data_IF_267004394699
#
_entry.id   IF_267004394699
#
_cell.length_a   1.000
_cell.length_b   1.000
_cell.length_c   1.000
_cell.angle_alpha   90.00
_cell.angle_beta   90.00
_cell.angle_gamma   90.00
#
_symmetry.space_group_name_H-M   'P 1'
#
loop_
_entity.id
_entity.type
_entity.pdbx_description
1 polymer ?
#
# COMPACT_ATOMS: atom_id res chain seq x y z
N UNK A 1 -29.23 -19.64 -15.04
CA UNK A 1 -28.42 -18.30 -14.39
C UNK A 1 -26.86 -18.08 -14.85
N UNK A 2 -26.31 -16.42 -14.99
CA UNK A 2 -25.60 -16.27 -15.03
C UNK A 2 -24.66 -16.23 -14.00
N UNK A 3 -23.13 -16.95 -14.08
CA UNK A 3 -22.46 -16.67 -12.87
C UNK A 3 -22.18 -14.93 -12.57
N UNK A 4 -22.30 -15.01 -11.22
CA UNK A 4 -21.38 -13.50 -11.10
C UNK A 4 -20.13 -13.40 -11.48
N UNK A 5 -19.58 -11.96 -12.09
CA UNK A 5 -18.79 -11.97 -12.21
C UNK A 5 -17.43 -12.12 -11.32
N UNK A 6 -18.18 -11.66 -10.03
CA UNK A 6 -16.39 -12.27 -8.86
C UNK A 6 -17.16 -13.64 -8.41
N UNK A 7 -17.64 -14.63 -8.87
CA UNK A 7 -17.49 -15.69 -8.54
C UNK A 7 -17.43 -16.78 -9.79
N UNK A 8 -16.59 -16.26 -10.87
CA UNK A 8 -15.71 -16.73 -11.99
C UNK A 8 -14.55 -17.13 -11.78
N UNK A 9 -14.03 -17.99 -12.07
CA UNK A 9 -12.48 -18.36 -12.30
C UNK A 9 -11.77 -16.99 -12.54
N UNK A 10 -10.45 -16.91 -11.73
CA UNK A 10 -9.66 -15.43 -12.13
C UNK A 10 -9.46 -15.88 -13.56
N UNK A 11 -9.38 -16.32 -14.32
CA UNK A 11 -9.10 -16.29 -15.76
C UNK A 11 -9.71 -16.21 -16.57
N UNK A 12 -10.82 -16.42 -15.65
CA UNK A 12 -12.37 -15.40 -16.94
C UNK A 12 -12.21 -14.04 -16.38
N UNK A 13 -12.19 -13.91 -15.30
CA UNK A 13 -12.24 -12.43 -15.15
C UNK A 13 -11.16 -11.64 -15.41
N UNK A 14 -9.98 -12.39 -15.84
CA UNK A 14 -9.08 -11.17 -16.12
C UNK A 14 -9.09 -11.15 -17.75
N UNK A 15 -9.24 -12.14 -18.14
CA UNK A 15 -9.22 -12.15 -20.01
C UNK A 15 -10.54 -10.84 -20.37
N UNK A 16 -11.91 -10.99 -19.51
CA UNK A 16 -12.94 -9.93 -19.60
C UNK A 16 -11.99 -8.50 -19.66
N UNK A 17 -11.56 -8.59 -17.95
CA UNK A 17 -10.63 -7.33 -17.66
C UNK A 17 -9.58 -6.62 -18.73
N UNK A 18 -9.26 -7.57 -18.93
CA UNK A 18 -8.27 -7.38 -20.29
C UNK A 18 -8.79 -6.63 -21.65
N UNK A 19 -9.78 -7.21 -22.24
CA UNK A 19 -11.24 -6.64 -22.99
C UNK A 19 -11.28 -5.24 -23.10
N UNK A 20 -11.51 -5.00 -21.29
CA UNK A 20 -12.28 -4.00 -20.99
C UNK A 20 -11.02 -2.74 -20.74
N UNK A 21 -9.83 -3.53 -20.79
CA UNK A 21 -8.55 -2.44 -20.63
C UNK A 21 -8.76 -1.51 -22.18
N UNK A 22 -8.48 -2.78 -23.14
CA UNK A 22 -8.81 -1.87 -24.13
C UNK A 22 -9.63 -0.62 -24.77
N UNK A 23 -10.66 -0.91 -24.07
CA UNK A 23 -11.88 0.53 -23.93
C UNK A 23 -11.36 1.25 -23.16
N UNK A 24 -10.50 1.51 -22.04
CA UNK A 24 -10.15 2.25 -21.37
C UNK A 24 -8.78 2.97 -22.24
N UNK A 25 -8.05 2.18 -22.80
CA UNK A 25 -6.84 2.86 -23.50
C UNK A 25 -7.19 3.58 -24.52
N UNK A 26 -8.64 3.44 -25.12
CA UNK A 26 -8.89 4.84 -26.17
C UNK A 26 -9.13 5.79 -25.64
N UNK A 27 -9.32 5.83 -24.49
CA UNK A 27 -9.48 7.33 -23.56
C UNK A 27 -7.94 8.26 -23.13
N UNK A 28 -7.14 7.56 -23.40
CA UNK A 28 -5.35 7.89 -23.46
C UNK A 28 -5.28 7.62 -25.18
N UNK A 29 -5.96 7.26 -26.26
CA UNK A 29 -5.81 7.79 -27.26
C UNK A 29 -4.98 6.56 -28.43
N UNK A 30 -4.86 5.19 -27.36
CA UNK A 30 -4.41 4.19 -27.68
C UNK A 30 -4.77 2.86 -27.86
N UNK A 31 -5.01 2.83 -29.22
CA UNK A 31 -5.47 1.54 -29.94
C UNK A 31 -4.27 0.23 -30.54
N UNK A 32 -4.59 -0.66 -30.40
CA UNK A 32 -4.18 -2.05 -30.54
C UNK A 32 -2.52 -2.11 -30.33
N UNK A 33 -2.69 -2.03 -28.75
CA UNK A 33 -1.69 -1.97 -28.21
C UNK A 33 -1.63 -3.44 -27.51
N UNK A 34 -0.50 -4.22 -27.22
CA UNK A 34 -0.25 -5.81 -26.50
C UNK A 34 -0.56 -5.21 -25.13
N UNK A 35 -1.40 -6.24 -24.54
CA UNK A 35 -1.90 -6.16 -22.87
C UNK A 35 -1.46 -7.16 -22.38
N UNK A 36 -0.90 -7.35 -20.59
CA UNK A 36 -0.52 -8.34 -20.40
C UNK A 36 -1.43 -8.22 -18.82
N UNK A 37 -2.13 -9.08 -18.26
CA UNK A 37 -2.36 -9.07 -17.22
C UNK A 37 -1.02 -9.29 -15.71
N UNK A 38 -0.69 -7.94 -15.53
CA UNK A 38 0.56 -8.50 -14.21
C UNK A 38 0.40 -8.80 -13.10
N UNK A 39 -0.86 -8.58 -12.74
CA UNK A 39 -1.47 -8.45 -11.22
C UNK A 39 -3.07 -8.57 -11.20
N UNK A 40 -3.49 -9.59 -10.43
CA UNK A 40 -5.52 -9.18 -10.03
C UNK A 40 -5.11 -9.84 -9.05
N UNK A 41 -5.83 -8.48 -7.80
CA UNK A 41 -6.13 -8.88 -6.60
C UNK A 41 -7.42 -7.72 -5.68
N UNK A 42 -6.91 -6.54 -5.26
CA UNK A 42 -7.35 -5.69 -4.92
C UNK A 42 -7.86 -4.13 -6.61
N UNK A 43 -6.69 -4.64 -7.29
CA UNK A 43 -6.75 -4.04 -8.90
C UNK A 43 -6.66 -5.14 -9.11
N UNK A 44 -6.48 -4.09 -10.99
CA UNK A 44 -5.83 -5.55 -11.59
C UNK A 44 -5.24 -4.51 -12.43
N UNK A 45 -3.90 -4.76 -12.84
CA UNK A 45 -2.84 -3.89 -13.48
C UNK A 45 -1.82 -4.59 -14.61
N UNK A 46 -2.21 -4.21 -15.58
CA UNK A 46 -1.74 -4.43 -17.07
C UNK A 46 -0.57 -4.04 -17.49
N UNK A 47 0.31 -4.96 -17.83
CA UNK A 47 1.78 -4.00 -18.60
C UNK A 47 0.40 -3.61 -20.34
N UNK A 48 0.91 -2.38 -21.14
CA UNK A 48 0.87 -1.88 -21.90
C UNK A 48 1.93 -1.43 -23.19
N UNK A 49 2.19 -2.53 -24.44
CA UNK A 49 3.18 -2.23 -25.00
C UNK A 49 2.36 -1.67 -26.30
N UNK A 50 2.34 -0.37 -26.41
CA UNK A 50 2.22 0.41 -27.65
C UNK A 50 2.86 -0.03 -29.04
N UNK A 51 2.25 0.25 -30.34
CA UNK A 51 3.08 -0.39 -31.88
C UNK A 51 3.97 0.03 -31.60
N UNK A 52 4.23 1.69 -31.39
CA UNK A 52 5.43 2.62 -31.22
C UNK A 52 6.53 2.25 -30.14
N UNK A 53 6.35 1.13 -29.86
CA UNK A 53 7.84 0.27 -28.84
C UNK A 53 7.21 1.48 -27.54
N UNK A 54 6.36 2.02 -27.07
CA UNK A 54 6.07 2.61 -25.70
C UNK A 54 5.71 1.64 -25.20
N UNK A 55 6.09 2.17 -23.79
CA UNK A 55 5.44 1.27 -22.51
C UNK A 55 4.84 1.75 -21.21
N UNK A 56 3.58 1.65 -21.07
CA UNK A 56 3.16 1.74 -19.24
C UNK A 56 2.33 0.72 -18.75
N UNK A 57 1.61 0.92 -17.49
CA UNK A 57 0.96 0.44 -16.64
C UNK A 57 -0.19 0.98 -16.47
N UNK A 58 -1.35 -0.29 -16.84
CA UNK A 58 -2.58 0.78 -16.47
C UNK A 58 -3.25 -0.08 -15.36
N UNK A 59 -3.55 0.31 -14.36
CA UNK A 59 -4.28 0.06 -13.35
C UNK A 59 -5.93 0.31 -13.01
N UNK A 60 -6.70 -0.92 -13.11
CA UNK A 60 -7.89 -0.83 -12.83
C UNK A 60 -8.60 -1.24 -11.56
N UNK A 61 -9.33 -0.24 -10.73
CA UNK A 61 -9.99 -0.70 -9.12
C UNK A 61 -11.31 -1.16 -9.41
N UNK A 62 -11.28 -2.53 -9.31
CA UNK A 62 -11.84 -3.57 -9.91
C UNK A 62 -12.35 -4.15 -7.87
N UNK A 63 -12.29 -4.65 -7.48
CA UNK A 63 -12.38 -5.33 -6.20
C UNK A 63 -11.36 -4.01 -4.82
N UNK A 64 -10.72 -2.94 -5.52
CA UNK A 64 -10.75 -2.15 -4.04
C UNK A 64 -11.77 -1.16 -4.14
N UNK A 65 -11.73 -1.23 -2.10
CA UNK A 65 -12.83 -0.01 -2.00
C UNK A 65 -12.57 1.02 -2.04
N UNK A 66 -11.35 1.83 -2.53
CA UNK A 66 -11.02 2.75 -3.02
C UNK A 66 -11.90 3.73 -3.93
N UNK A 67 -12.60 4.80 -3.42
CA UNK A 67 -13.18 6.04 -3.99
C UNK A 67 -12.79 6.59 -4.96
N UNK A 68 -13.28 7.05 -5.93
CA UNK A 68 -12.98 8.32 -6.99
C UNK A 68 -12.06 9.29 -6.55
N UNK A 69 -12.56 10.04 -5.71
CA UNK A 69 -11.90 11.29 -4.58
C UNK A 69 -10.38 10.32 -3.82
N UNK A 70 -10.22 9.37 -3.72
CA UNK A 70 -8.84 8.63 -2.73
C UNK A 70 -8.17 8.47 -4.17
N UNK A 71 -8.49 7.76 -5.70
CA UNK A 71 -7.57 7.91 -6.60
C UNK A 71 -7.11 8.83 -7.27
N UNK A 72 -7.88 10.21 -6.67
CA UNK A 72 -7.57 11.54 -7.30
C UNK A 72 -6.36 12.03 -6.60
N UNK A 73 -6.59 11.35 -5.17
CA UNK A 73 -5.58 12.10 -4.45
C UNK A 73 -4.72 11.51 -4.22
N UNK A 74 -4.34 10.28 -4.25
CA UNK A 74 -3.12 9.26 -4.53
C UNK A 74 -2.67 9.91 -6.32
N UNK A 75 -3.23 9.97 -6.88
CA UNK A 75 -2.55 10.58 -8.29
C UNK A 75 -2.10 11.83 -8.47
N UNK A 76 -2.66 12.70 -7.16
CA UNK A 76 -1.98 14.19 -7.11
C UNK A 76 -0.84 14.12 -6.37
N UNK A 77 -1.16 13.44 -5.26
CA UNK A 77 0.32 12.85 -4.54
C UNK A 77 1.56 12.48 -5.26
N UNK A 78 1.58 11.47 -6.27
CA UNK A 78 2.22 10.59 -7.01
C UNK A 78 2.78 12.04 -8.09
N UNK A 79 2.07 12.67 -8.97
CA UNK A 79 2.54 13.64 -9.49
C UNK A 79 3.06 14.18 -8.69
N UNK A 80 3.29 15.14 -8.14
CA UNK A 80 4.06 15.88 -6.65
C UNK A 80 5.77 15.58 -6.39
N UNK A 81 5.05 13.96 -6.53
CA UNK A 81 6.55 13.17 -6.15
C UNK A 81 7.12 13.18 -7.40
N UNK A 82 6.92 13.16 -8.60
CA UNK A 82 7.97 13.06 -10.05
C UNK A 82 8.26 14.35 -10.33
N UNK A 83 8.53 15.30 -9.91
CA UNK A 83 9.29 16.61 -9.47
C UNK A 83 10.18 16.39 -8.69
N UNK A 84 10.49 15.77 -7.71
CA UNK A 84 11.80 15.33 -6.71
C UNK A 84 12.78 14.81 -7.26
N UNK A 85 14.05 15.17 -7.63
CA UNK A 85 15.11 14.22 -8.87
C UNK A 85 15.74 13.17 -7.87
N UNK A 86 15.76 12.88 -6.66
CA UNK A 86 15.68 11.78 -5.81
C UNK A 86 14.74 10.76 -5.86
N UNK A 87 13.34 10.96 -6.17
CA UNK A 87 12.63 9.85 -5.99
C UNK A 87 12.41 9.59 -7.52
N UNK A 88 11.96 8.30 -7.67
CA UNK A 88 11.66 7.47 -8.87
C UNK A 88 10.62 7.54 -8.73
N UNK A 89 9.34 7.43 -9.58
CA UNK A 89 7.79 6.83 -9.04
C UNK A 89 7.35 6.54 -10.34
N UNK A 90 6.17 5.89 -10.44
CA UNK A 90 5.25 6.23 -11.52
C UNK A 90 4.70 7.24 -12.42
N UNK A 91 4.97 8.11 -13.34
CA UNK A 91 4.14 9.20 -13.52
C UNK A 91 2.98 8.98 -14.24
N UNK A 92 2.23 9.47 -13.24
CA UNK A 92 0.51 9.39 -13.98
C UNK A 92 0.56 10.16 -15.10
N UNK A 93 0.05 9.45 -16.07
CA UNK A 93 -0.30 9.79 -17.62
C UNK A 93 -1.81 10.27 -17.83
N UNK A 94 -1.81 11.62 -18.25
CA UNK A 94 -2.99 12.73 -18.86
C UNK A 94 -3.74 11.61 -19.86
N UNK A 95 -5.27 11.31 -19.70
CA UNK A 95 -5.93 11.17 -21.00
C UNK A 95 -6.17 12.43 -21.94
N UNK A 96 -7.06 11.72 -22.54
CA UNK A 96 -6.96 13.24 -24.10
C UNK A 96 -7.83 14.21 -23.62
N UNK A 97 -8.53 14.05 -22.40
CA UNK A 97 -9.45 15.59 -22.06
C UNK A 97 -8.83 15.73 -20.43
N UNK A 98 -7.53 15.66 -20.82
CA UNK A 98 -6.43 16.19 -19.66
C UNK A 98 -7.03 15.17 -18.19
N UNK A 99 -7.81 14.54 -17.96
CA UNK A 99 -7.65 13.85 -16.67
C UNK A 99 -6.86 12.84 -16.52
N UNK A 100 -6.46 12.31 -14.97
CA UNK A 100 -5.41 11.27 -14.65
C UNK A 100 -6.37 10.17 -14.26
N UNK A 101 -7.40 10.28 -13.89
CA UNK A 101 -8.65 9.06 -13.50
C UNK A 101 -9.73 8.94 -14.66
N UNK A 102 -9.89 7.80 -15.25
CA UNK A 102 -10.60 7.87 -16.07
C UNK A 102 -11.70 6.96 -15.71
N UNK A 103 -12.80 6.43 -16.01
CA UNK A 103 -13.89 5.29 -15.58
C UNK A 103 -14.66 5.43 -16.81
N UNK A 104 -15.00 3.67 -16.70
CA UNK A 104 -16.15 3.28 -17.82
C UNK A 104 -17.13 2.63 -17.26
N UNK A 105 -18.02 2.21 -17.21
CA UNK A 105 -18.82 0.83 -17.16
C UNK A 105 -18.31 -0.83 -17.75
N UNK A 106 -17.87 -1.64 -16.71
CA UNK A 106 -17.72 -2.66 -17.23
C UNK A 106 -19.01 -3.62 -17.27
N UNK A 107 -19.51 -3.94 -18.33
CA UNK A 107 -20.50 -4.88 -18.19
C UNK A 107 -20.68 -6.11 -17.58
N UNK A 108 -19.66 -6.91 -17.17
CA UNK A 108 -19.71 -8.26 -16.99
C UNK A 108 -19.46 -8.24 -15.31
N UNK A 109 -19.08 -6.94 -14.96
CA UNK A 109 -19.39 -7.22 -13.50
C UNK A 109 -19.95 -6.09 -12.89
N UNK A 110 -20.65 -5.18 -14.01
CA UNK A 110 -21.62 -4.33 -13.84
C UNK A 110 -21.58 -3.16 -13.11
N UNK A 111 -19.94 -2.95 -12.88
CA UNK A 111 -19.22 -1.56 -12.18
C UNK A 111 -18.77 -0.79 -12.78
N UNK A 112 -19.13 0.58 -12.64
CA UNK A 112 -17.99 1.84 -12.98
C UNK A 112 -16.63 1.24 -12.63
N UNK A 113 -15.90 0.90 -13.26
CA UNK A 113 -14.63 0.99 -12.79
C UNK A 113 -13.61 2.05 -13.40
N UNK A 114 -12.53 2.20 -12.10
CA UNK A 114 -11.89 3.72 -12.45
C UNK A 114 -10.63 3.22 -13.29
N UNK A 115 -9.96 3.90 -13.92
CA UNK A 115 -8.66 3.48 -14.18
C UNK A 115 -7.47 4.40 -14.42
N UNK A 116 -6.26 4.43 -14.22
CA UNK A 116 -5.22 5.36 -14.30
C UNK A 116 -4.21 4.59 -14.74
N UNK A 117 -3.37 5.42 -15.89
CA UNK A 117 -2.27 5.24 -16.69
C UNK A 117 -0.96 5.64 -15.88
N UNK A 118 0.22 4.66 -15.79
CA UNK A 118 1.18 5.08 -15.25
C UNK A 118 2.37 4.98 -16.45
N UNK A 119 3.55 5.90 -16.45
CA UNK A 119 4.99 5.68 -16.90
C UNK A 119 4.87 3.88 -16.45
N UNK A 120 5.86 3.05 -17.25
CA UNK A 120 6.38 1.61 -17.16
C UNK A 120 7.44 2.11 -15.96
N UNK A 121 8.10 1.55 -15.38
CA UNK A 121 8.96 1.65 -14.16
C UNK A 121 10.06 0.10 -15.01
N UNK A 122 11.11 0.53 -15.06
CA UNK A 122 11.94 -1.16 -15.29
C UNK A 122 13.09 -0.92 -14.18
N UNK A 123 13.46 -2.49 -14.07
CA UNK A 123 13.88 -3.07 -12.43
C UNK A 123 13.58 -4.07 -12.23
N UNK A 124 13.92 -4.59 -11.14
CA UNK A 124 13.71 -6.00 -10.55
C UNK A 124 12.81 -5.43 -8.94
N UNK A 125 12.20 -6.43 -8.71
CA UNK A 125 11.95 -5.90 -6.90
C UNK A 125 13.15 -6.57 -5.82
N UNK A 126 12.92 -5.82 -4.99
CA UNK A 126 13.78 -5.80 -3.79
C UNK A 126 13.88 -6.72 -2.96
N UNK A 127 12.72 -7.30 -3.12
CA UNK A 127 11.90 -8.45 -2.67
C UNK A 127 12.06 -8.87 -1.02
N UNK A 128 12.53 -9.72 -0.68
CA UNK A 128 12.98 -9.91 1.21
C UNK A 128 14.79 -9.70 1.46
N UNK A 129 15.23 -9.78 0.74
CA UNK A 129 16.93 -9.52 0.76
C UNK A 129 17.30 -8.42 0.16
N UNK A 130 16.68 -7.36 0.35
CA UNK A 130 17.54 -5.79 0.04
C UNK A 130 19.22 -5.52 0.67
N UNK A 131 19.78 -5.24 -0.26
CA UNK A 131 21.51 -4.82 0.66
C UNK A 131 21.32 -3.88 1.66
N UNK A 132 22.15 -4.10 2.47
CA UNK A 132 22.15 -2.49 3.56
C UNK A 132 22.23 -1.12 2.63
N UNK A 133 22.51 -1.50 1.77
CA UNK A 133 23.11 0.22 0.38
C UNK A 133 21.71 0.68 -0.02
N UNK A 134 21.02 -0.14 -0.32
CA UNK A 134 19.61 -0.28 -1.04
C UNK A 134 18.74 0.12 0.10
N UNK A 135 19.06 -0.75 1.33
CA UNK A 135 17.69 -0.08 2.82
C UNK A 135 18.35 1.36 2.57
N UNK A 136 19.32 2.04 3.20
CA UNK A 136 19.85 2.94 3.42
C UNK A 136 19.12 4.12 2.03
N UNK A 137 19.03 3.76 0.66
CA UNK A 137 18.48 4.82 -0.33
C UNK A 137 16.69 4.63 0.02
N UNK A 138 16.43 3.33 0.86
CA UNK A 138 14.76 3.23 0.88
C UNK A 138 14.73 4.21 2.18
N UNK A 139 15.15 4.47 3.21
CA UNK A 139 15.27 5.48 3.92
C UNK A 139 15.51 7.00 4.01
N UNK A 140 16.70 7.01 2.71
CA UNK A 140 16.14 8.67 2.45
C UNK A 140 14.96 8.91 1.69
N UNK A 141 14.25 8.19 0.75
CA UNK A 141 13.48 8.01 0.11
C UNK A 141 12.11 8.11 1.12
N UNK A 142 12.34 7.41 1.91
CA UNK A 142 11.06 8.06 2.99
C UNK A 142 11.31 8.99 3.18
N UNK A 143 12.41 9.61 4.00
CA UNK A 143 12.52 10.97 4.40
C UNK A 143 12.05 12.22 3.35
N UNK A 144 12.71 12.10 2.07
CA UNK A 144 12.09 12.78 0.99
C UNK A 144 10.53 12.96 0.39
N UNK A 145 10.06 11.82 0.69
CA UNK A 145 8.47 11.39 0.70
C UNK A 145 7.85 12.73 1.76
N UNK A 146 8.02 12.46 3.04
CA UNK A 146 7.36 13.21 4.33
C UNK A 146 7.85 14.60 4.34
N UNK A 147 8.70 14.42 3.43
CA UNK A 147 8.98 16.18 3.30
C UNK A 147 7.98 16.70 2.65
N UNK A 148 7.78 16.44 1.34
CA UNK A 148 7.23 16.40 0.23
C UNK A 148 5.56 16.81 0.58
N UNK A 149 5.56 15.26 1.52
CA UNK A 149 3.86 15.27 2.28
C UNK A 149 3.68 16.46 3.37
N UNK A 150 4.04 16.68 3.80
CA UNK A 150 4.34 17.76 4.93
C UNK A 150 3.75 19.25 4.06
N UNK A 151 4.27 19.44 2.94
CA UNK A 151 3.41 20.65 2.42
C UNK A 151 2.77 20.26 1.43
N UNK A 152 1.91 19.25 0.89
CA UNK A 152 1.37 19.10 0.03
C UNK A 152 -0.49 18.74 0.39
N UNK A 153 -0.71 19.52 -0.24
CA UNK A 153 -2.37 20.11 -0.09
C UNK A 153 -3.38 19.40 -1.26
N UNK A 154 -4.05 18.79 -0.94
CA UNK A 154 -5.24 18.15 -2.04
C UNK A 154 -5.65 18.81 -2.32
N UNK A 155 -6.46 18.66 -3.75
CA UNK A 155 -7.24 20.03 -4.41
C UNK A 155 -8.58 18.84 -4.87
N UNK A 156 -9.70 19.80 -5.44
CA UNK A 156 -10.49 19.69 -6.01
C UNK A 156 -11.34 17.96 -6.25
N UNK A 157 -11.51 18.24 -4.57
CA UNK A 157 -12.41 17.38 -3.67
C UNK A 157 -12.06 15.91 -4.10
N UNK A 158 -10.45 15.95 -3.63
CA UNK A 158 -9.41 14.24 -3.81
C UNK A 158 -9.38 14.19 -2.29
N UNK A 159 -9.57 13.19 -1.78
CA UNK A 159 -9.62 12.74 -0.31
C UNK A 159 -8.76 11.67 -0.11
N UNK A 160 -8.34 11.49 1.28
CA UNK A 160 -7.65 10.43 1.57
C UNK A 160 -8.05 9.99 3.14
N UNK A 161 -7.99 8.48 3.47
CA UNK A 161 -8.38 7.68 4.44
C UNK A 161 -7.01 8.46 5.90
N UNK A 162 -7.88 8.97 7.21
CA UNK A 162 -6.36 8.78 8.43
C UNK A 162 -6.44 7.35 8.95
N UNK A 163 -5.38 7.45 8.70
CA UNK A 163 -4.64 6.39 9.91
C UNK A 163 -4.96 6.28 11.53
N UNK A 164 -5.67 7.03 12.08
CA UNK A 164 -5.76 7.26 13.68
C UNK A 164 -6.45 5.94 14.06
N UNK A 165 -7.47 5.33 12.79
CA UNK A 165 -8.45 4.16 13.37
C UNK A 165 -7.76 2.75 13.30
N UNK A 166 -8.06 2.08 14.32
CA UNK A 166 -6.96 0.94 14.21
C UNK A 166 -6.96 -0.10 13.22
N UNK A 167 -8.05 0.39 12.08
CA UNK A 167 -7.73 -0.80 10.73
C UNK A 167 -7.69 0.22 9.92
N UNK A 168 -7.20 1.38 10.02
CA UNK A 168 -7.32 2.39 8.67
C UNK A 168 -8.04 1.98 7.63
N UNK A 169 -9.38 1.85 8.35
CA UNK A 169 -10.46 2.54 7.02
C UNK A 169 -10.56 0.85 6.52
N UNK A 170 -9.71 -0.60 6.81
CA UNK A 170 -9.91 -1.38 6.52
C UNK A 170 -11.57 -2.13 7.59
N UNK A 171 -11.84 -3.21 6.70
CA UNK A 171 -12.90 -3.97 7.61
C UNK A 171 -12.39 -4.70 8.68
N UNK A 172 -13.11 -4.83 10.19
CA UNK A 172 -12.49 -5.35 10.89
C UNK A 172 -13.43 -7.13 11.30
N UNK A 173 -12.15 -7.87 10.94
CA UNK A 173 -12.39 -9.58 10.68
C UNK A 173 -11.70 -10.25 12.28
N UNK A 174 -11.41 -9.21 13.51
CA UNK A 174 -10.51 -9.45 14.33
C UNK A 174 -11.86 -9.54 15.53
N UNK A 175 -12.30 -8.20 15.87
CA UNK A 175 -13.04 -7.62 16.89
C UNK A 175 -14.75 -8.18 16.43
N UNK A 176 -15.09 -7.85 15.21
CA UNK A 176 -16.54 -7.98 14.94
C UNK A 176 -17.03 -8.97 14.88
N UNK A 177 -18.35 -8.77 14.67
CA UNK A 177 -19.35 -10.57 14.30
C UNK A 177 -18.72 -11.47 13.41
N UNK A 178 -18.00 -10.99 12.50
CA UNK A 178 -17.10 -12.09 11.65
C UNK A 178 -15.75 -12.69 11.57
N UNK A 179 -15.19 -12.28 13.29
CA UNK A 179 -14.04 -12.60 13.97
C UNK A 179 -14.37 -14.29 14.07
N UNK A 180 -13.52 -15.43 13.54
CA UNK A 180 -13.54 -16.38 13.99
C UNK A 180 -12.67 -17.15 14.81
N UNK A 181 -11.73 -15.75 15.39
CA UNK A 181 -10.99 -16.26 16.80
C UNK A 181 -11.89 -16.55 17.97
N UNK A 182 -10.91 -17.50 18.85
CA UNK A 182 -11.33 -18.24 20.10
C UNK A 182 -11.66 -17.59 21.30
N UNK A 183 -11.86 -17.21 22.47
CA UNK A 183 -12.44 -15.94 23.15
C UNK A 183 -10.87 -15.76 23.77
N UNK A 184 -10.32 -16.65 23.97
CA UNK A 184 -9.05 -16.57 24.52
C UNK A 184 -7.94 -15.63 23.96
N UNK A 185 -7.87 -16.11 22.20
CA UNK A 185 -7.07 -15.84 21.33
C UNK A 185 -7.34 -14.03 21.48
N UNK A 186 -8.73 -13.94 21.10
CA UNK A 186 -9.61 -12.58 20.79
C UNK A 186 -8.97 -11.62 21.93
N UNK A 187 -9.21 -12.14 23.24
CA UNK A 187 -9.18 -11.68 24.75
C UNK A 187 -7.86 -10.82 24.81
N UNK A 188 -6.58 -11.69 24.22
CA UNK A 188 -4.86 -11.40 24.24
C UNK A 188 -4.95 -10.12 23.10
N UNK A 189 -5.41 -10.74 21.77
CA UNK A 189 -5.41 -9.11 20.99
C UNK A 189 -6.54 -7.91 21.17
N UNK A 190 -7.23 -8.28 22.03
CA UNK A 190 -7.63 -6.92 22.34
C UNK A 190 -6.92 -5.96 23.73
N UNK A 191 -6.64 -6.50 24.20
CA UNK A 191 -5.18 -5.68 25.56
C UNK A 191 -4.03 -5.28 24.72
N UNK A 192 -4.05 -5.46 23.79
CA UNK A 192 -3.11 -5.40 22.94
C UNK A 192 -3.44 -4.51 21.91
N UNK A 193 -4.25 -4.61 21.50
CA UNK A 193 -5.15 -3.50 20.12
C UNK A 193 -5.44 -1.86 21.69
N UNK A 194 -5.59 -2.02 22.77
CA UNK A 194 -6.26 -1.23 23.25
C UNK A 194 -4.64 -0.43 23.59
N UNK A 195 -3.57 -0.86 24.06
CA UNK A 195 -2.21 -0.24 24.23
C UNK A 195 -2.03 0.56 22.96
N UNK A 196 -1.56 -0.37 21.77
CA UNK A 196 -1.71 0.19 20.69
C UNK A 196 -2.07 1.45 20.46
N UNK A 197 -3.64 1.15 20.69
CA UNK A 197 -4.43 2.25 20.05
C UNK A 197 -3.78 3.42 21.50
N UNK A 198 -3.40 3.47 22.71
CA UNK A 198 -3.50 4.05 23.18
C UNK A 198 -1.69 5.06 22.86
N UNK A 199 -0.90 4.42 22.50
CA UNK A 199 0.00 4.89 22.16
C UNK A 199 0.44 5.82 20.85
N UNK A 200 -0.85 5.11 19.81
CA UNK A 200 -1.03 5.54 18.49
C UNK A 200 -1.54 7.02 18.43
N UNK A 201 -2.88 7.11 19.34
CA UNK A 201 -3.61 8.69 20.33
C UNK A 201 -2.17 9.73 21.18
N UNK A 202 -1.13 9.09 21.72
CA UNK A 202 -0.51 9.97 22.00
C UNK A 202 0.44 10.41 20.80
N UNK A 203 0.56 9.59 19.85
CA UNK A 203 1.82 9.79 18.45
C UNK A 203 0.60 11.03 17.74
N UNK A 204 -0.32 11.21 17.38
CA UNK A 204 -1.38 11.77 17.10
C UNK A 204 -1.61 13.24 17.56
N UNK A 205 -1.33 13.21 18.82
CA UNK A 205 -1.50 14.10 19.62
C UNK A 205 -0.31 15.20 19.75
N UNK A 206 0.72 14.84 19.52
CA UNK A 206 1.78 15.10 19.56
C UNK A 206 3.14 15.23 18.33
N UNK A 207 2.23 14.85 17.15
CA UNK A 207 3.37 14.69 15.69
C UNK A 207 2.68 15.25 14.82
N UNK A 208 2.93 15.69 13.21
CA UNK A 208 2.37 16.14 12.56
C UNK A 208 1.21 15.12 11.88
N UNK A 209 -0.13 15.27 11.39
CA UNK A 209 -0.11 14.32 10.61
C UNK A 209 -0.32 15.06 8.79
N UNK A 210 0.40 14.19 8.25
CA UNK A 210 0.36 14.73 6.68
C UNK A 210 0.06 13.20 5.77
N UNK A 211 0.68 13.44 4.04
CA UNK A 211 0.32 12.00 3.90
C UNK A 211 1.41 11.14 3.63
N UNK A 212 1.10 10.08 4.20
CA UNK A 212 2.15 8.61 4.12
C UNK A 212 2.11 7.82 2.50
N UNK A 213 2.95 7.24 2.48
CA UNK A 213 2.92 5.78 1.62
C UNK A 213 1.65 4.75 2.33
N UNK A 214 2.31 4.58 3.37
CA UNK A 214 1.81 3.56 4.60
C UNK A 214 2.15 1.67 4.14
N UNK A 215 2.45 1.42 3.22
CA UNK A 215 3.10 0.13 2.40
C UNK A 215 4.52 0.04 2.31
N UNK A 216 5.63 0.49 2.59
CA UNK A 216 6.90 0.62 2.31
C UNK A 216 7.00 -0.85 2.68
N UNK A 217 7.62 -1.71 1.65
CA UNK A 217 8.01 -2.76 1.63
C UNK A 217 8.76 -3.66 0.06
N UNK A 218 9.33 -4.03 0.48
CA UNK A 218 10.81 -4.66 -0.77
C UNK A 218 9.69 -5.38 -2.17
N UNK A 219 8.83 -5.37 -2.07
CA UNK A 219 8.08 -6.02 -3.58
C UNK A 219 6.81 -4.63 -3.98
N UNK A 220 6.60 -3.58 -3.11
CA UNK A 220 6.62 -2.51 -3.48
C UNK A 220 7.67 -1.34 -3.99
N UNK A 221 9.05 -1.89 -4.12
CA UNK A 221 10.04 -1.21 -4.50
C UNK A 221 11.21 -2.14 -5.70
N UNK A 222 11.20 -1.11 -6.46
CA UNK A 222 12.32 -1.37 -7.95
C UNK A 222 13.68 -0.84 -7.57
N UNK A 223 14.71 -2.18 -7.78
CA UNK A 223 15.94 -2.08 -8.05
C UNK A 223 16.87 -1.41 -9.52
N UNK A 224 16.96 -0.38 -10.50
CA UNK A 224 17.50 -0.59 -11.62
C UNK A 224 18.62 0.38 -11.83
N UNK A 225 19.78 -0.07 -12.52
CA UNK A 225 20.98 0.84 -12.60
C UNK A 225 21.22 1.88 -11.00
N UNK A 226 21.51 1.43 -10.02
CA UNK A 226 21.80 1.57 -9.46
C UNK A 226 20.65 3.01 -8.27
N UNK A 227 19.33 2.44 -8.88
CA UNK A 227 18.20 3.66 -8.48
C UNK A 227 17.15 3.06 -7.86
N UNK A 228 16.82 3.12 -7.02
CA UNK A 228 15.65 2.86 -6.41
C UNK A 228 13.92 3.67 -7.08
N UNK A 229 13.07 2.84 -7.70
CA UNK A 229 11.83 3.46 -7.80
C UNK A 229 10.84 2.54 -7.02
N UNK A 230 9.72 3.45 -6.67
CA UNK A 230 8.74 3.32 -5.57
C UNK A 230 7.76 3.49 -6.67
N UNK A 231 6.47 1.96 -6.23
CA UNK A 231 5.03 2.33 -6.30
C UNK A 231 4.04 1.36 -5.69
N UNK A 232 2.70 1.63 -6.02
CA UNK A 232 1.85 1.32 -5.18
C UNK A 232 1.25 1.69 -4.18
N UNK A 233 1.26 2.98 -4.50
CA UNK A 233 0.52 4.31 -3.52
C UNK A 233 -1.24 3.88 -3.14
N UNK A 234 -1.50 2.77 -3.73
CA UNK A 234 -3.08 2.82 -3.61
C UNK A 234 -3.42 2.89 -2.13
N UNK A 235 -2.06 2.05 -1.28
CA UNK A 235 -2.76 2.21 0.29
C UNK A 235 -2.10 4.10 1.10
N UNK A 236 -1.58 4.79 0.25
CA UNK A 236 -1.65 6.22 0.55
C UNK A 236 -2.82 6.72 1.97
N UNK A 237 -2.14 7.75 2.44
CA UNK A 237 -3.06 8.12 3.69
C UNK A 237 -2.90 9.37 4.04
N UNK A 238 -3.69 9.90 5.17
CA UNK A 238 -3.34 10.90 6.13
C UNK A 238 -2.59 10.17 7.61
N UNK A 239 -1.56 10.06 7.96
CA UNK A 239 -0.93 9.49 9.07
C UNK A 239 0.34 10.19 10.04
N UNK A 240 0.85 9.85 10.75
CA UNK A 240 2.30 10.07 11.47
C UNK A 240 3.17 9.36 10.85
N UNK A 241 4.57 10.11 10.51
CA UNK A 241 6.07 9.54 9.92
C UNK A 241 6.35 8.40 10.12
N UNK A 242 6.00 8.02 11.51
CA UNK A 242 6.24 7.11 12.79
C UNK A 242 5.38 5.92 12.32
N UNK A 243 4.40 6.03 11.61
CA UNK A 243 3.70 4.67 10.80
C UNK A 243 4.45 4.09 10.05
N UNK A 244 4.85 5.17 9.16
CA UNK A 244 5.44 4.31 7.78
C UNK A 244 6.79 4.24 8.02
N UNK A 245 7.68 4.64 8.62
CA UNK A 245 8.96 3.99 9.31
C UNK A 245 8.81 2.37 10.03
N UNK A 246 7.60 2.36 11.07
CA UNK A 246 7.30 0.91 11.41
C UNK A 246 6.84 0.30 10.31
N UNK A 247 5.87 0.52 9.23
CA UNK A 247 5.63 -0.36 8.32
C UNK A 247 6.89 -1.11 7.80
N UNK A 248 8.21 0.07 7.19
CA UNK A 248 9.19 -0.24 6.29
C UNK A 248 10.04 -1.55 7.58
N UNK A 249 10.08 -1.08 8.77
CA UNK A 249 11.39 -1.83 9.62
C UNK A 249 10.58 -3.13 9.97
N UNK A 250 9.00 -3.40 9.89
CA UNK A 250 8.85 -4.44 9.99
C UNK A 250 8.58 -5.34 9.23
N UNK A 251 9.40 -5.31 7.74
CA UNK A 251 9.89 -6.61 6.85
C UNK A 251 11.29 -6.36 6.88
N UNK A 252 12.06 -6.02 8.01
CA UNK A 252 13.34 -6.39 8.19
C UNK A 252 13.34 -7.46 9.21
N UNK A 253 14.72 -8.24 9.05
CA UNK A 253 15.12 -9.17 9.91
C UNK A 253 16.38 -8.85 11.04
N UNK A 254 17.07 -8.08 10.85
CA UNK A 254 18.15 -7.73 11.49
C UNK A 254 18.33 -6.15 11.73
N UNK A 255 19.36 -6.16 13.55
CA UNK A 255 19.12 -4.70 13.49
C UNK A 255 20.22 -3.68 12.21
N UNK A 256 20.93 -4.59 11.74
CA UNK A 256 21.86 -3.92 10.79
C UNK A 256 21.05 -3.08 9.71
N UNK A 257 20.37 -4.06 8.89
CA UNK A 257 18.83 -3.78 8.19
C UNK A 257 17.96 -2.19 8.51
N UNK A 258 17.65 -2.23 9.89
CA UNK A 258 17.25 -1.22 10.63
C UNK A 258 17.91 -0.01 10.66
N UNK A 259 19.43 -0.19 11.02
CA UNK A 259 20.49 0.95 11.17
C UNK A 259 20.66 1.43 9.69
N UNK A 260 20.60 0.81 8.88
CA UNK A 260 20.76 0.80 7.51
C UNK A 260 19.51 1.86 7.16
N UNK A 261 18.54 1.54 6.75
CA UNK A 261 17.34 2.48 6.75
C UNK A 261 16.70 3.90 7.61
N UNK A 262 17.09 3.45 8.76
CA UNK A 262 17.48 4.60 9.80
C UNK A 262 17.92 5.84 9.51
N UNK A 263 19.38 5.48 9.31
CA UNK A 263 20.44 5.91 8.78
C UNK A 263 20.21 6.82 7.04
N UNK A 264 19.83 6.10 6.53
CA UNK A 264 19.64 6.76 5.29
C UNK A 264 18.11 8.35 5.56
N UNK A 265 17.48 7.74 6.33
CA UNK A 265 16.66 8.52 6.47
C UNK A 265 17.40 10.02 7.52
N UNK A 266 17.78 9.41 8.55
CA UNK A 266 18.58 10.29 9.20
C UNK A 266 19.29 11.18 7.99
N UNK A 267 19.97 10.97 7.45
CA UNK A 267 21.11 11.52 6.15
C UNK A 267 20.08 12.19 5.66
N UNK A 268 18.88 12.50 5.17
CA UNK A 268 18.17 14.05 4.64
C UNK A 268 17.84 14.64 6.13
N UNK A 269 16.85 13.80 6.80
CA UNK A 269 15.98 14.63 8.16
C UNK A 269 16.36 14.06 9.11
N UNK A 270 15.93 15.11 10.24
CA UNK A 270 15.63 13.83 11.73
C UNK A 270 14.88 12.92 11.84
N UNK A 271 14.59 11.84 12.37
CA UNK A 271 13.72 11.30 12.47
C UNK A 271 12.60 11.90 13.52
N UNK A 272 11.45 11.26 13.01
CA UNK A 272 10.29 11.91 14.13
C UNK A 272 10.41 11.02 15.37
N UNK A 273 9.84 12.23 16.19
CA UNK A 273 9.97 11.91 17.66
C UNK A 273 8.44 10.93 18.09
N UNK A 274 9.34 9.57 18.97
CA UNK A 274 9.26 8.77 19.07
C UNK A 274 9.47 7.80 20.32
N UNK A 275 8.86 6.88 21.19
CA UNK A 275 9.28 6.52 22.15
C UNK A 275 9.63 4.97 21.81
N UNK A 276 10.63 4.33 21.94
CA UNK A 276 11.16 2.43 21.94
C UNK A 276 9.54 1.92 21.90
N UNK A 277 8.65 2.32 23.03
CA UNK A 277 7.24 1.77 23.30
C UNK A 277 6.61 1.74 22.02
N UNK A 278 6.16 3.33 22.27
CA UNK A 278 5.35 3.63 20.65
C UNK A 278 5.95 2.78 19.30
N UNK A 279 7.23 2.80 18.76
CA UNK A 279 7.73 2.51 17.78
C UNK A 279 7.19 0.40 18.12
N UNK A 280 7.72 -0.19 19.47
CA UNK A 280 6.99 -1.40 19.24
C UNK A 280 5.80 -1.86 19.20
N UNK A 281 4.63 -0.21 19.59
CA UNK A 281 3.02 -0.87 19.31
C UNK A 281 3.01 -0.78 17.56
N UNK A 282 3.82 -0.16 17.02
CA UNK A 282 3.14 0.29 15.58
C UNK A 282 3.88 -1.00 14.55
N UNK A 283 5.11 -1.32 15.09
CA UNK A 283 5.83 -3.18 14.88
C UNK A 283 4.19 -3.81 15.10
N UNK A 284 3.98 -3.64 16.09
CA UNK A 284 2.57 -4.83 16.27
C UNK A 284 1.54 -5.00 15.57
N UNK A 285 1.28 -3.73 15.58
CA UNK A 285 -0.15 -2.86 14.80
C UNK A 285 -0.06 -3.18 13.37
N UNK A 286 0.90 -3.32 12.47
CA UNK A 286 1.27 -3.30 11.00
C UNK A 286 1.13 -5.23 11.14
N UNK A 287 1.63 -5.31 12.36
CA UNK A 287 1.47 -7.48 12.38
C UNK A 287 -0.23 -7.61 12.45
N UNK A 288 -1.00 -6.92 13.28
CA UNK A 288 -2.10 -6.95 13.36
C UNK A 288 -2.83 -6.76 12.06
N UNK A 289 -2.43 -5.51 10.89
CA UNK A 289 -3.34 -5.13 10.22
C UNK A 289 -3.35 -6.50 9.32
N UNK A 290 -2.04 -7.13 9.14
CA UNK A 290 -2.17 -8.24 7.97
C UNK A 290 -2.39 -9.57 8.67
N UNK A 291 -2.67 -9.67 9.80
CA UNK A 291 -3.48 -10.49 11.01
C UNK A 291 -5.03 -10.35 10.25
N UNK A 292 -5.71 -9.53 10.31
CA UNK A 292 -7.13 -8.59 9.72
C UNK A 292 -7.10 -8.88 8.48
N UNK A 293 -6.02 -9.26 7.34
CA UNK A 293 -6.00 -9.13 6.19
C UNK A 293 -6.01 -10.83 5.68
N UNK A 294 -5.20 -11.67 6.52
CA UNK A 294 -5.53 -13.11 6.26
C UNK A 294 -6.95 -13.93 6.82
N UNK A 295 -7.64 -12.68 8.06
CA UNK A 295 -9.11 -13.28 8.09
C UNK A 295 -10.00 -13.21 6.96
N UNK A 296 -9.48 -12.04 6.19
CA UNK A 296 -10.43 -11.46 5.22
C UNK A 296 -10.09 -12.56 3.80
N UNK A 297 -9.16 -12.36 3.22
CA UNK A 297 -8.28 -12.81 1.63
C UNK A 297 -9.14 -14.17 1.68
N UNK A 298 -8.86 -13.77 0.04
CA UNK A 298 -9.74 -14.81 -0.42
C UNK A 298 -8.74 -16.07 -1.18
N UNK A 299 -7.72 -15.23 -1.35
CA UNK A 299 -5.98 -15.75 -1.82
C UNK A 299 -6.28 -17.66 -1.20
N UNK A 300 -6.24 -18.48 -1.76
CA UNK A 300 -5.48 -19.51 -1.36
C UNK A 300 -4.30 -19.66 -0.43
N UNK A 301 -3.15 -19.12 -1.11
CA UNK A 301 -1.80 -19.04 -0.51
C UNK A 301 -1.79 -18.38 0.61
N UNK A 302 -2.67 -16.84 0.81
CA UNK A 302 -2.57 -16.56 2.10
C UNK A 302 -3.22 -16.80 2.63
N UNK A 303 -4.51 -17.87 2.57
CA UNK A 303 -5.19 -18.13 3.57
C UNK A 303 -4.21 -19.18 4.34
N UNK A 304 -3.44 -20.06 3.72
CA UNK A 304 -2.63 -21.38 3.91
C UNK A 304 -1.66 -20.62 5.31
N UNK A 305 -1.41 -19.46 5.23
CA UNK A 305 -0.39 -18.97 6.14
C UNK A 305 -1.18 -18.48 7.26
N UNK A 306 -2.57 -18.45 7.44
CA UNK A 306 -2.87 -18.01 8.59
C UNK A 306 -2.57 -19.03 9.99
N UNK A 307 -2.74 -19.89 10.09
CA UNK A 307 -2.68 -20.57 11.26
C UNK A 307 -1.46 -20.01 11.57
N UNK A 308 -0.51 -20.14 11.06
CA UNK A 308 0.93 -20.13 11.63
C UNK A 308 1.23 -18.70 11.63
N UNK A 309 0.41 -18.34 10.92
CA UNK A 309 0.71 -16.66 11.66
C UNK A 309 0.20 -15.77 12.78
N UNK A 310 -1.16 -16.61 12.94
CA UNK A 310 -1.62 -16.25 14.32
C UNK A 310 -1.23 -17.10 14.94
N UNK A 311 -0.11 -18.16 14.97
CA UNK A 311 0.04 -18.57 16.17
C UNK A 311 1.36 -17.36 16.82
N UNK A 312 2.12 -17.23 15.59
CA UNK A 312 3.17 -16.01 15.64
C UNK A 312 2.84 -14.92 16.47
N UNK A 313 1.38 -14.22 15.77
CA UNK A 313 0.91 -13.07 16.42
C UNK A 313 0.92 -13.01 17.79
N UNK A 314 0.31 -14.46 18.50
CA UNK A 314 -0.23 -14.49 20.16
C UNK A 314 1.09 -14.59 20.63
N UNK A 315 2.34 -15.14 20.36
CA UNK A 315 3.48 -14.99 20.91
C UNK A 315 4.25 -13.65 20.68
N UNK A 316 4.00 -12.84 19.89
CA UNK A 316 4.96 -11.11 19.68
C UNK A 316 3.26 -10.21 20.62
N UNK A 317 2.78 -11.05 20.62
CA UNK A 317 1.19 -9.89 21.28
C UNK A 317 1.59 -9.95 22.31
N UNK A 318 2.62 -11.56 23.18
CA UNK A 318 2.89 -11.76 25.01
C UNK A 318 3.38 -11.45 25.34
N UNK A 319 5.01 -11.22 24.33
CA UNK A 319 6.21 -10.20 24.37
C UNK A 319 5.85 -9.20 24.61
N UNK A 320 5.04 -8.18 23.51
CA UNK A 320 4.94 -7.02 23.93
C UNK A 320 4.47 -6.68 25.47
N UNK A 321 3.12 -7.22 25.59
CA UNK A 321 2.54 -6.95 26.79
C UNK A 321 3.32 -6.94 27.81
N UNK A 322 4.44 -7.81 28.21
CA UNK A 322 5.13 -8.23 29.15
C UNK A 322 6.50 -7.02 29.19
N UNK A 323 6.56 -6.61 28.16
CA UNK A 323 8.10 -5.47 27.92
C UNK A 323 7.11 -4.14 28.38
N UNK A 324 5.67 -3.58 28.27
CA UNK A 324 5.29 -2.37 27.90
C UNK A 324 4.70 -2.10 29.52
N UNK A 325 4.80 -3.47 30.36
CA UNK A 325 3.80 -3.69 31.37
C UNK A 325 4.89 -3.29 32.21
N UNK A 326 6.15 -3.59 32.13
CA UNK A 326 7.75 -3.09 33.33
C UNK A 326 7.86 -1.51 33.61
#
# INVERSE_FOLDING_TARGET
MTINFFDQDVKVQTDSLTTFAHEILKKYGIVGADIECMNFEFNATFSVSTQAGQKYALRLNINSTRTIANIQAETQWVRSLTRIPSINVPAPIAALDDHYVVSEHHQDSGQLIYGVMYSWLEGEELGDEPTLDQLHTVGQAIALMHENGSDFELTDGAELPTFSDFFWGTEDYLFSTKSTLIAKDRQLIEKARDLITKFTDDLYATSPVHIIHADFHGWNLMWHEDQLFIFDFDDCGFGVEAQDIAVALYYLDTPEQDAALLGGYKSIRPLPAYSENAMKALLLHRRLLLLNYLFETKNPEHKEMLPAYLEKSLERISAFLTDVTQ
#
